data_IF_471835712403
#
_entry.id   IF_471835712403
#
_cell.length_a   1.000
_cell.length_b   1.000
_cell.length_c   1.000
_cell.angle_alpha   90.00
_cell.angle_beta   90.00
_cell.angle_gamma   90.00
#
_symmetry.space_group_name_H-M   'P 1'
#
loop_
_entity.id
_entity.type
_entity.pdbx_description
1 polymer ?
#
# COMPACT_ATOMS: atom_id res chain seq x y z
N UNK A 1 -0.79 -23.48 10.96
CA UNK A 1 -1.36 -22.72 9.41
C UNK A 1 -1.41 -21.34 9.95
N UNK A 2 -0.67 -20.26 9.66
CA UNK A 2 -0.84 -18.83 10.22
C UNK A 2 -2.10 -18.55 10.00
N UNK A 3 -2.90 -17.94 11.13
CA UNK A 3 -4.19 -17.58 11.25
C UNK A 3 -4.44 -16.06 10.17
N UNK A 4 -3.37 -15.65 9.61
CA UNK A 4 -3.19 -14.55 8.52
C UNK A 4 -2.85 -14.96 7.35
N UNK A 5 -3.47 -15.02 6.22
CA UNK A 5 -2.64 -15.01 5.03
C UNK A 5 -1.77 -13.83 4.52
N UNK A 6 -0.20 -14.10 4.88
CA UNK A 6 0.29 -13.05 4.43
C UNK A 6 0.82 -13.28 3.24
N UNK A 7 1.15 -14.43 2.53
CA UNK A 7 1.06 -14.54 1.68
C UNK A 7 0.20 -13.71 0.25
N UNK A 8 -0.92 -14.11 0.61
CA UNK A 8 -1.94 -13.35 -0.10
C UNK A 8 -2.01 -12.32 0.40
N UNK A 9 -1.51 -11.40 1.63
CA UNK A 9 -1.65 -10.04 1.68
C UNK A 9 -0.40 -9.52 0.69
N UNK A 10 1.12 -10.31 0.83
CA UNK A 10 2.23 -9.98 0.00
C UNK A 10 1.76 -9.42 -1.61
N UNK A 11 1.38 -10.91 -2.47
CA UNK A 11 0.48 -10.87 -3.78
C UNK A 11 -0.60 -9.93 -4.06
N UNK A 12 -1.41 -9.56 -3.43
CA UNK A 12 -2.39 -8.17 -3.27
C UNK A 12 -1.35 -7.11 -3.44
N UNK A 13 -0.15 -6.64 -2.47
CA UNK A 13 0.46 -5.88 -2.02
C UNK A 13 1.41 -5.22 -3.71
N UNK A 14 1.84 -6.20 -3.99
CA UNK A 14 2.29 -6.79 -5.32
C UNK A 14 1.74 -6.04 -6.78
N UNK A 15 0.34 -6.68 -6.65
CA UNK A 15 -1.17 -6.17 -7.51
C UNK A 15 -1.55 -5.01 -7.10
N UNK A 16 -1.37 -4.45 -6.52
CA UNK A 16 -1.24 -2.91 -6.07
C UNK A 16 -0.43 -2.11 -6.73
N UNK A 17 0.71 -2.31 -6.56
CA UNK A 17 1.85 -1.84 -7.43
C UNK A 17 2.24 -1.98 -8.80
N UNK A 18 2.03 -2.74 -9.03
CA UNK A 18 1.80 -3.09 -10.52
C UNK A 18 0.74 -1.99 -11.27
N UNK A 19 -0.70 -2.12 -10.68
CA UNK A 19 -1.69 -1.09 -10.64
C UNK A 19 -1.28 0.42 -11.05
N UNK A 20 -0.94 0.58 -10.15
CA UNK A 20 -0.30 2.26 -9.57
C UNK A 20 0.57 2.24 -10.72
N UNK A 21 1.64 1.45 -11.08
CA UNK A 21 2.36 2.13 -11.72
C UNK A 21 1.88 1.67 -13.87
N UNK A 22 1.19 1.23 -13.46
CA UNK A 22 0.68 1.55 -14.87
C UNK A 22 -0.67 2.77 -15.02
N UNK A 23 -1.01 3.31 -13.82
CA UNK A 23 -1.88 4.66 -14.08
C UNK A 23 -0.94 5.46 -13.78
N UNK A 24 0.46 5.56 -13.24
CA UNK A 24 1.23 6.18 -13.46
C UNK A 24 1.36 6.96 -14.92
N UNK A 25 2.15 5.78 -15.86
CA UNK A 25 2.06 5.45 -17.33
C UNK A 25 0.89 5.98 -18.50
N UNK A 26 -0.09 5.72 -17.59
CA UNK A 26 -1.17 6.33 -18.31
C UNK A 26 -1.52 7.70 -18.39
N UNK A 27 -1.73 7.63 -19.84
CA UNK A 27 -2.66 9.02 -19.96
C UNK A 27 -3.95 9.63 -20.22
N UNK A 28 -4.20 7.97 -19.56
CA UNK A 28 -6.12 7.91 -19.52
C UNK A 28 -6.40 8.39 -18.27
N UNK A 29 -6.94 8.94 -18.06
CA UNK A 29 -8.09 9.37 -16.26
C UNK A 29 -9.01 7.99 -16.01
N UNK A 30 -7.75 6.95 -15.87
CA UNK A 30 -8.51 5.66 -15.02
C UNK A 30 -9.01 6.23 -13.86
N UNK A 31 -10.22 6.05 -13.43
CA UNK A 31 -10.44 6.06 -12.18
C UNK A 31 -9.89 5.46 -11.33
N UNK A 32 -8.83 5.74 -10.19
CA UNK A 32 -8.42 5.01 -9.42
C UNK A 32 -9.05 5.05 -8.50
N UNK A 33 -9.94 5.34 -7.94
CA UNK A 33 -10.84 4.80 -6.76
C UNK A 33 -9.91 3.79 -5.93
N UNK A 34 -10.15 2.35 -6.63
CA UNK A 34 -9.84 0.98 -6.05
C UNK A 34 -8.07 0.92 -5.59
N UNK A 35 -7.28 2.05 -6.03
CA UNK A 35 -5.97 2.26 -5.71
C UNK A 35 -5.82 3.39 -4.70
N UNK A 36 -6.70 3.90 -4.63
CA UNK A 36 -6.59 5.29 -3.47
C UNK A 36 -7.29 4.70 -2.30
N UNK A 37 -7.98 4.48 -2.35
CA UNK A 37 -9.32 4.65 -1.48
C UNK A 37 -8.64 3.49 -0.43
N UNK A 38 -8.67 3.74 1.00
CA UNK A 38 -8.02 2.74 2.03
C UNK A 38 -8.60 1.41 2.58
N UNK A 39 -9.55 1.44 1.55
CA UNK A 39 -10.90 -0.18 1.53
C UNK A 39 -10.57 -1.11 0.38
N UNK A 40 -8.94 -1.07 0.08
CA UNK A 40 -8.72 -1.67 -0.72
C UNK A 40 -8.59 -3.48 -0.30
N UNK A 41 -8.34 -4.52 -1.18
CA UNK A 41 -8.04 -5.76 -0.39
C UNK A 41 -7.19 -6.06 0.06
N UNK A 42 -6.07 -5.37 -0.06
CA UNK A 42 -4.84 -5.70 0.91
C UNK A 42 -5.57 -4.56 2.41
N UNK A 43 -6.02 -3.45 1.81
CA UNK A 43 -6.18 -2.66 3.29
C UNK A 43 -7.40 -3.40 4.19
N UNK A 44 -7.97 -4.12 4.14
CA UNK A 44 -8.78 -5.28 4.19
C UNK A 44 -7.87 -6.32 5.27
N UNK A 45 -7.41 -6.71 4.62
CA UNK A 45 -6.24 -8.04 5.62
C UNK A 45 -5.46 -6.89 6.03
N UNK A 46 -4.85 -5.63 6.08
CA UNK A 46 -3.76 -5.28 6.78
C UNK A 46 -5.17 -4.68 8.60
N UNK A 47 -5.82 -4.07 8.07
CA UNK A 47 -6.75 -4.26 8.90
C UNK A 47 -7.42 -5.11 9.88
N UNK A 48 -7.91 -6.01 9.25
CA UNK A 48 -8.23 -7.30 10.21
C UNK A 48 -7.00 -7.54 11.24
N UNK A 49 -5.78 -7.85 10.25
CA UNK A 49 -4.26 -8.03 11.24
C UNK A 49 -4.38 -7.72 12.28
N UNK A 50 -4.38 -6.29 12.43
CA UNK A 50 -4.62 -4.81 12.91
C UNK A 50 -5.40 -4.81 13.98
N UNK A 51 -6.55 -5.05 13.84
CA UNK A 51 -7.54 -5.12 14.92
C UNK A 51 -7.59 -6.72 15.73
N UNK A 52 -7.12 -7.58 15.62
CA UNK A 52 -6.86 -8.81 16.00
C UNK A 52 -5.44 -8.67 16.86
N UNK A 53 -4.10 -7.64 16.65
CA UNK A 53 -3.48 -7.81 17.79
C UNK A 53 -2.64 -6.72 17.54
N UNK A 54 -3.82 -5.50 17.91
CA UNK A 54 -3.56 -3.83 17.75
C UNK A 54 -2.13 -3.76 19.15
N UNK A 55 -1.76 -4.90 19.80
CA UNK A 55 -0.89 -4.37 20.82
C UNK A 55 0.48 -4.65 20.61
N UNK A 56 0.97 -5.31 19.23
CA UNK A 56 2.03 -5.27 18.58
C UNK A 56 2.06 -4.00 17.56
N UNK A 57 3.84 -3.82 17.95
CA UNK A 57 4.54 -2.17 17.48
C UNK A 57 4.80 -2.45 15.82
N UNK A 58 4.92 -4.08 15.28
CA UNK A 58 5.22 -4.20 13.77
C UNK A 58 3.54 -4.27 13.30
N UNK A 59 2.53 -4.84 13.78
CA UNK A 59 1.18 -4.59 13.33
C UNK A 59 1.19 -3.36 13.19
N UNK A 60 0.95 -2.26 14.43
CA UNK A 60 0.97 -0.89 13.86
C UNK A 60 1.53 -0.16 13.02
N UNK A 61 3.01 -0.62 12.91
CA UNK A 61 3.74 -0.05 11.91
C UNK A 61 3.23 -0.34 10.35
N UNK A 62 2.75 -1.79 10.25
CA UNK A 62 2.37 -2.16 9.01
C UNK A 62 1.13 -1.39 8.41
N UNK A 63 0.51 -0.86 9.55
CA UNK A 63 -1.25 -0.69 9.27
C UNK A 63 -0.68 1.08 8.81
N UNK A 64 0.40 1.70 9.79
CA UNK A 64 0.29 3.08 9.72
C UNK A 64 1.34 3.33 8.30
N UNK A 65 2.07 2.15 7.78
CA UNK A 65 3.14 2.29 6.16
C UNK A 65 2.05 2.20 5.32
N UNK A 66 1.05 1.09 5.58
CA UNK A 66 -0.33 0.86 4.48
C UNK A 66 -1.29 2.14 4.32
N UNK A 67 -1.14 3.16 5.10
CA UNK A 67 -2.21 4.45 5.63
C UNK A 67 -1.18 5.49 4.48
N UNK A 68 -0.25 5.57 5.16
CA UNK A 68 1.01 6.17 4.34
C UNK A 68 1.17 6.19 2.90
N UNK A 69 0.99 5.00 2.26
CA UNK A 69 1.33 4.51 1.26
C UNK A 69 -0.37 4.78 0.28
N UNK A 70 -1.30 4.70 0.61
CA UNK A 70 -2.43 5.07 0.05
C UNK A 70 -2.75 6.47 0.34
N UNK A 71 -1.91 7.27 1.42
CA UNK A 71 -2.07 8.73 1.17
C UNK A 71 -1.23 9.55 0.16
N UNK A 72 0.02 8.57 0.02
CA UNK A 72 1.10 8.90 -0.75
C UNK A 72 0.21 8.93 -2.79
N UNK A 73 -0.43 7.90 -2.94
CA UNK A 73 -0.81 7.25 -4.09
C UNK A 73 -2.02 8.10 -4.37
N UNK A 74 -3.18 9.43 -3.34
CA UNK A 74 -3.95 9.84 -3.21
C UNK A 74 -3.17 11.32 -3.75
N UNK A 75 -1.89 11.79 -3.14
CA UNK A 75 -1.45 13.07 -3.29
C UNK A 75 -0.57 12.81 -4.53
N UNK A 76 -0.50 11.92 -5.73
CA UNK A 76 -0.05 11.64 -7.12
C UNK A 76 -1.02 11.95 -7.70
N UNK A 77 -2.11 11.35 -7.28
CA UNK A 77 -3.56 10.99 -8.01
C UNK A 77 -4.00 12.60 -8.15
N UNK A 78 -3.93 13.49 -7.09
CA UNK A 78 -3.94 14.90 -7.04
C UNK A 78 -3.55 15.64 -7.67
N UNK A 79 -1.95 15.45 -7.62
CA UNK A 79 -0.84 16.23 -8.53
C UNK A 79 -1.23 16.05 -10.09
N UNK A 80 -1.44 14.71 -10.04
CA UNK A 80 -1.81 14.23 -11.85
C UNK A 80 -3.06 14.62 -12.65
N UNK A 81 -4.25 15.23 -11.69
CA UNK A 81 -5.28 15.20 -11.78
C UNK A 81 -5.80 17.05 -12.29
N UNK A 82 -4.81 17.85 -11.51
CA UNK A 82 -4.43 19.21 -11.44
C UNK A 82 -3.77 19.63 -13.24
N UNK A 83 -3.28 18.60 -13.58
CA UNK A 83 -2.18 18.99 -15.16
C UNK A 83 -1.12 19.52 -14.19
N UNK A 84 -0.44 19.54 -13.08
CA UNK A 84 0.95 19.95 -12.93
C UNK A 84 2.07 18.93 -13.30
N UNK A 85 2.64 19.64 -14.87
CA UNK A 85 3.55 19.04 -15.27
C UNK A 85 4.82 18.31 -14.34
N UNK A 86 5.01 18.72 -12.94
CA UNK A 86 5.90 18.37 -11.94
C UNK A 86 5.41 17.67 -11.09
N UNK A 87 4.97 16.41 -11.39
CA UNK A 87 4.67 15.29 -10.10
C UNK A 87 6.74 14.67 -9.98
N UNK A 88 6.65 15.31 -8.55
CA UNK A 88 7.59 15.44 -7.79
C UNK A 88 8.72 13.98 -8.25
N UNK A 89 9.74 13.41 -8.44
CA UNK A 89 10.46 12.36 -7.91
C UNK A 89 9.94 11.79 -7.02
N UNK A 90 10.41 12.56 -6.00
CA UNK A 90 10.45 12.42 -4.61
C UNK A 90 8.97 11.74 -3.90
N UNK A 91 8.16 11.83 -4.27
CA UNK A 91 6.83 11.45 -3.93
C UNK A 91 6.69 9.87 -4.66
N UNK A 92 7.54 9.54 -6.32
CA UNK A 92 7.62 8.14 -6.56
C UNK A 92 8.47 7.62 -5.94
N UNK A 93 9.69 8.11 -5.39
CA UNK A 93 10.30 7.33 -4.53
C UNK A 93 10.20 7.03 -3.23
N UNK A 94 9.49 8.08 -2.40
CA UNK A 94 8.43 7.82 -1.43
C UNK A 94 7.80 6.52 -1.42
N UNK A 95 7.06 6.50 -2.10
CA UNK A 95 5.99 5.23 -2.58
C UNK A 95 6.93 3.99 -2.78
N UNK A 96 7.96 3.66 -3.62
CA UNK A 96 8.98 2.87 -3.58
C UNK A 96 8.86 2.14 -2.18
N UNK A 97 9.63 3.14 -1.50
CA UNK A 97 9.88 3.18 -0.48
C UNK A 97 9.17 2.69 0.85
N UNK A 98 8.40 2.82 0.94
CA UNK A 98 6.79 2.52 1.64
C UNK A 98 6.07 1.66 1.15
N UNK A 99 6.43 1.01 0.36
CA UNK A 99 6.29 -0.37 -0.75
C UNK A 99 6.59 -1.42 0.17
N UNK A 100 8.36 -0.97 -0.26
CA UNK A 100 9.16 -2.05 -0.03
C UNK A 100 9.12 -2.29 1.66
N UNK A 101 9.06 -1.62 2.90
CA UNK A 101 8.52 -1.21 3.99
C UNK A 101 7.50 -2.55 4.33
N UNK A 102 6.43 -2.39 3.77
CA UNK A 102 5.55 -2.78 4.11
C UNK A 102 5.36 -4.47 4.05
N UNK A 103 6.23 -4.74 2.70
CA UNK A 103 6.56 -5.90 2.19
C UNK A 103 7.48 -6.20 3.67
N UNK A 104 8.55 -6.04 3.47
CA UNK A 104 9.41 -6.34 4.89
C UNK A 104 8.58 -6.68 5.98
N UNK A 105 7.85 -5.52 6.37
CA UNK A 105 7.27 -6.44 7.78
C UNK A 105 6.01 -7.09 7.71
N UNK A 106 5.58 -7.64 6.54
CA UNK A 106 4.84 -8.73 5.97
C UNK A 106 5.58 -10.20 5.89
N UNK A 107 6.74 -10.05 5.85
CA UNK A 107 7.93 -11.15 5.71
C UNK A 107 8.07 -11.29 7.08
N UNK A 108 8.38 -10.37 7.88
CA UNK A 108 8.83 -10.47 9.42
C UNK A 108 7.53 -11.05 10.05
N UNK A 109 6.48 -10.20 9.85
CA UNK A 109 5.32 -10.68 11.07
C UNK A 109 4.94 -12.18 10.08
N UNK A 110 5.15 -12.25 9.57
CA UNK A 110 4.86 -14.07 8.71
C UNK A 110 6.06 -15.01 9.45
N UNK A 111 6.89 -14.30 9.87
CA UNK A 111 8.17 -15.23 10.59
C UNK A 111 8.02 -15.08 12.10
N UNK A 112 7.20 -14.49 12.60
CA UNK A 112 6.58 -14.03 14.08
C UNK A 112 5.62 -14.46 14.35
N UNK A 113 4.75 -15.36 13.61
CA UNK A 113 3.24 -15.46 13.80
C UNK A 113 3.03 -16.51 13.10
N UNK A 114 3.88 -17.26 12.48
CA UNK A 114 3.64 -18.68 12.27
C UNK A 114 4.01 -19.62 13.26
#
# INVERSE_FOLDING_TARGET
MSKYDFQLATEMLVTWKNSFDDYLKSNAALNPKHLIAADTAIGQIITKIHEENNTDSNIKNLNFQYLKMIQIANDIHHLKSINDETLPDWLEDELETVFLKIKDLLASLEKTLN
#
